data_IF_293151002772
#
_entry.id   IF_293151002772
#
_cell.length_a   1.000
_cell.length_b   1.000
_cell.length_c   1.000
_cell.angle_alpha   90.00
_cell.angle_beta   90.00
_cell.angle_gamma   90.00
#
_symmetry.space_group_name_H-M   'P 1'
#
loop_
_entity.id
_entity.type
_entity.pdbx_description
1 polymer ?
#
# COMPACT_ATOMS: atom_id res chain seq x y z
N UNK A 1 10.29 -31.24 -28.85
CA UNK A 1 11.55 -30.80 -28.18
C UNK A 1 10.94 -30.64 -26.45
N UNK A 2 11.49 -31.60 -25.72
CA UNK A 2 10.77 -31.48 -24.06
C UNK A 2 11.56 -30.50 -23.08
N UNK A 3 10.75 -29.41 -22.58
CA UNK A 3 11.57 -28.55 -21.95
C UNK A 3 11.44 -29.02 -20.16
N UNK A 4 12.77 -28.47 -19.63
CA UNK A 4 13.03 -28.97 -17.85
C UNK A 4 11.63 -28.33 -17.40
N UNK A 5 11.53 -28.93 -16.06
CA UNK A 5 10.37 -28.36 -15.11
C UNK A 5 11.38 -27.51 -14.52
N UNK A 6 10.04 -26.49 -14.00
CA UNK A 6 10.48 -25.49 -12.76
C UNK A 6 11.59 -25.59 -11.84
N UNK A 7 11.16 -27.01 -11.16
CA UNK A 7 11.72 -27.50 -10.17
C UNK A 7 13.43 -27.83 -10.56
N UNK A 8 13.45 -28.22 -11.63
CA UNK A 8 15.12 -28.81 -12.27
C UNK A 8 16.03 -27.85 -12.61
N UNK A 9 15.18 -26.37 -12.94
CA UNK A 9 16.12 -24.78 -13.42
C UNK A 9 16.51 -24.52 -11.97
N UNK A 10 15.27 -24.37 -10.94
CA UNK A 10 15.46 -23.96 -9.97
C UNK A 10 16.66 -24.70 -8.77
N UNK A 11 17.01 -26.09 -9.48
CA UNK A 11 17.95 -26.95 -8.34
C UNK A 11 19.55 -26.65 -9.35
N UNK A 12 19.60 -26.15 -10.78
CA UNK A 12 20.66 -25.86 -11.02
C UNK A 12 21.03 -24.03 -10.65
N UNK A 13 19.67 -23.03 -11.11
CA UNK A 13 19.81 -21.87 -10.14
C UNK A 13 21.32 -21.87 -9.01
N UNK A 14 20.60 -23.02 -7.88
CA UNK A 14 21.28 -23.16 -7.03
C UNK A 14 22.15 -23.89 -6.50
N UNK A 15 22.47 -24.31 -7.95
CA UNK A 15 23.41 -24.82 -7.73
C UNK A 15 23.48 -26.55 -7.22
N UNK A 16 22.34 -26.77 -6.56
CA UNK A 16 22.18 -28.46 -6.80
C UNK A 16 22.70 -29.11 -7.52
N UNK A 17 23.12 -30.15 -6.97
CA UNK A 17 23.75 -31.44 -8.33
C UNK A 17 22.25 -32.00 -9.00
N UNK A 18 22.77 -31.62 -10.49
CA UNK A 18 21.55 -32.42 -11.25
C UNK A 18 22.92 -32.97 -12.07
N UNK A 19 21.97 -33.88 -12.98
CA UNK A 19 22.32 -34.87 -14.17
C UNK A 19 23.29 -33.60 -15.00
N UNK A 20 24.18 -34.51 -15.52
CA UNK A 20 25.09 -33.64 -16.75
C UNK A 20 24.20 -33.36 -18.11
N UNK A 21 23.06 -34.47 -18.06
CA UNK A 21 22.07 -34.46 -19.38
C UNK A 21 21.60 -33.21 -19.54
N UNK A 22 21.20 -32.62 -18.12
CA UNK A 22 20.32 -31.29 -17.46
C UNK A 22 20.98 -30.36 -18.05
N UNK A 23 22.47 -29.90 -17.47
CA UNK A 23 22.66 -28.68 -18.20
C UNK A 23 22.95 -28.95 -19.83
N UNK A 24 23.36 -30.30 -20.07
CA UNK A 24 23.66 -29.94 -21.60
C UNK A 24 22.54 -29.59 -22.34
N UNK A 25 21.29 -29.87 -21.60
CA UNK A 25 19.90 -29.46 -22.49
C UNK A 25 19.67 -27.86 -22.53
N UNK A 26 20.10 -27.12 -21.04
CA UNK A 26 20.20 -25.74 -20.81
C UNK A 26 20.75 -24.86 -22.02
N UNK A 27 22.09 -25.49 -22.37
CA UNK A 27 22.72 -25.18 -23.42
C UNK A 27 22.37 -25.36 -24.90
N UNK A 28 21.49 -26.34 -24.82
CA UNK A 28 21.44 -26.37 -26.46
C UNK A 28 19.60 -25.48 -26.19
N UNK A 29 18.89 -25.61 -25.43
CA UNK A 29 17.72 -24.85 -25.38
C UNK A 29 17.32 -23.70 -24.94
N UNK A 30 17.53 -23.10 -25.91
CA UNK A 30 17.42 -21.07 -25.39
C UNK A 30 16.22 -20.76 -24.78
N UNK A 31 15.11 -21.79 -24.44
CA UNK A 31 14.13 -21.36 -23.27
C UNK A 31 14.38 -21.94 -22.35
N UNK A 32 14.73 -22.59 -21.87
CA UNK A 32 15.30 -23.43 -20.71
C UNK A 32 16.39 -22.27 -19.93
N UNK A 33 17.60 -22.08 -20.86
CA UNK A 33 18.88 -20.88 -20.94
C UNK A 33 18.25 -19.58 -20.46
N UNK A 34 16.95 -19.26 -21.18
CA UNK A 34 16.38 -17.59 -20.98
C UNK A 34 15.30 -18.13 -19.54
N UNK A 35 14.73 -19.32 -19.41
CA UNK A 35 13.94 -19.32 -17.50
C UNK A 35 15.01 -19.32 -16.40
N UNK A 36 16.22 -19.68 -16.81
CA UNK A 36 17.56 -20.15 -15.79
C UNK A 36 17.89 -18.30 -15.26
N UNK A 37 18.14 -18.02 -16.20
CA UNK A 37 18.44 -16.44 -15.69
C UNK A 37 17.63 -15.63 -15.69
N UNK A 38 16.29 -15.67 -15.99
CA UNK A 38 14.90 -14.85 -15.05
C UNK A 38 15.29 -15.27 -13.69
N UNK A 39 15.15 -16.68 -13.20
CA UNK A 39 15.48 -16.95 -12.14
C UNK A 39 16.20 -16.43 -11.33
N UNK A 40 17.52 -16.47 -11.73
CA UNK A 40 19.00 -15.83 -11.24
C UNK A 40 18.56 -14.24 -11.12
N UNK A 41 17.68 -13.36 -12.07
CA UNK A 41 17.34 -12.16 -12.05
C UNK A 41 17.05 -11.74 -10.69
N UNK A 42 15.59 -12.88 -10.54
CA UNK A 42 14.82 -12.80 -9.41
C UNK A 42 15.74 -12.96 -7.92
N UNK A 43 16.49 -13.67 -8.04
CA UNK A 43 17.42 -13.90 -6.79
C UNK A 43 18.11 -12.87 -6.61
N UNK A 44 18.42 -12.28 -7.50
CA UNK A 44 19.77 -11.06 -7.59
C UNK A 44 18.96 -9.90 -6.87
N UNK A 45 17.83 -9.46 -7.06
CA UNK A 45 16.54 -8.92 -6.91
C UNK A 45 16.31 -8.42 -5.60
N UNK A 46 15.85 -10.01 -4.98
CA UNK A 46 15.54 -10.02 -3.52
C UNK A 46 16.84 -10.39 -2.68
N UNK A 47 17.76 -10.82 -3.52
CA UNK A 47 19.64 -10.27 -2.11
C UNK A 47 19.68 -8.98 -2.24
N UNK A 48 19.32 -7.97 -2.99
CA UNK A 48 20.04 -6.35 -3.08
C UNK A 48 18.15 -5.74 -2.35
N UNK A 49 17.59 -6.53 -2.35
CA UNK A 49 16.27 -5.78 -1.40
C UNK A 49 16.48 -6.02 0.26
N UNK A 50 17.03 -7.09 -0.04
CA UNK A 50 17.31 -7.72 1.40
C UNK A 50 18.83 -6.85 2.13
N UNK A 51 19.58 -6.64 0.95
CA UNK A 51 21.05 -5.57 1.70
C UNK A 51 20.21 -4.30 1.84
N UNK A 52 19.59 -3.62 1.17
CA UNK A 52 19.08 -2.62 1.40
C UNK A 52 18.28 -2.32 2.52
N UNK A 53 17.90 -3.74 3.09
CA UNK A 53 16.95 -3.24 4.13
C UNK A 53 18.25 -3.63 6.13
N UNK A 54 19.20 -4.31 5.11
CA UNK A 54 20.38 -4.61 6.24
C UNK A 54 21.56 -3.27 6.64
N UNK A 55 21.04 -1.92 5.94
CA UNK A 55 21.47 -1.04 6.23
C UNK A 55 21.46 -0.29 7.48
N UNK A 56 22.11 -0.15 8.50
CA UNK A 56 21.64 0.51 9.50
C UNK A 56 21.18 2.60 9.59
N UNK A 57 20.24 2.68 9.81
CA UNK A 57 19.58 4.20 9.88
C UNK A 57 20.68 4.28 10.24
N UNK A 58 21.61 5.42 9.86
CA UNK A 58 21.89 6.06 10.46
C UNK A 58 21.29 7.14 10.59
N UNK A 59 20.93 7.75 11.95
CA UNK A 59 20.23 8.60 12.61
C UNK A 59 21.22 9.65 12.60
N UNK A 60 21.07 10.35 11.97
CA UNK A 60 22.25 11.73 11.87
C UNK A 60 21.14 12.78 12.12
N UNK A 61 20.83 13.13 13.48
CA UNK A 61 20.08 13.64 14.21
C UNK A 61 20.51 15.17 14.16
N UNK A 62 20.24 15.60 13.13
CA UNK A 62 19.76 17.37 13.32
C UNK A 62 19.27 18.07 14.23
N UNK A 63 19.86 18.02 15.65
CA UNK A 63 19.55 18.98 16.81
C UNK A 63 20.09 20.02 16.18
N UNK A 64 18.96 20.73 15.67
CA UNK A 64 19.80 22.37 15.27
C UNK A 64 18.26 23.13 16.69
N UNK A 65 19.66 23.26 17.75
CA UNK A 65 19.36 24.74 19.08
C UNK A 65 19.92 25.51 18.28
N UNK A 66 18.93 26.67 18.24
CA UNK A 66 19.15 27.99 17.69
C UNK A 66 19.32 28.89 19.20
N UNK A 67 21.08 28.58 18.87
CA UNK A 67 21.26 29.69 20.36
C UNK A 67 21.10 30.46 20.20
N UNK A 68 20.37 30.80 21.09
CA UNK A 68 20.13 32.54 21.55
C UNK A 68 21.14 32.84 22.85
N UNK A 69 22.07 33.81 21.73
CA UNK A 69 23.16 34.13 22.91
C UNK A 69 22.77 35.55 23.53
N UNK A 70 22.29 35.11 24.72
CA UNK A 70 22.23 36.04 25.92
C UNK A 70 23.31 36.63 26.48
N UNK A 71 23.20 38.07 26.34
CA UNK A 71 24.44 38.86 26.39
C UNK A 71 23.91 39.22 27.72
N UNK A 72 25.20 39.05 29.03
CA UNK A 72 24.80 39.42 30.11
C UNK A 72 26.45 40.49 30.45
N UNK A 73 25.65 41.67 30.21
CA UNK A 73 26.65 42.70 30.06
C UNK A 73 26.32 43.37 31.87
N UNK A 74 26.86 43.05 32.87
CA UNK A 74 26.55 43.53 34.69
C UNK A 74 27.98 45.57 34.17
N UNK A 75 27.26 45.91 34.49
CA UNK A 75 27.32 47.19 35.87
C UNK A 75 28.58 48.28 35.24
N UNK A 76 27.81 49.33 34.74
CA UNK A 76 28.50 50.64 35.73
C UNK A 76 27.80 51.42 34.65
N UNK A 77 27.23 52.32 35.81
CA UNK A 77 26.83 54.03 35.44
C UNK A 77 25.80 54.53 35.79
N UNK A 78 26.07 55.41 37.37
CA UNK A 78 25.20 55.99 37.85
C UNK A 78 24.52 57.54 37.26
N UNK A 79 23.36 57.70 37.42
CA UNK A 79 23.13 58.59 37.24
C UNK A 79 20.83 58.61 37.82
N UNK A 80 21.05 59.72 39.21
CA UNK A 80 20.49 60.10 39.97
C UNK A 80 18.64 60.38 39.20
N UNK A 81 17.87 60.35 39.23
CA UNK A 81 16.91 61.30 39.72
C UNK A 81 15.96 60.88 40.76
N UNK A 82 15.41 61.90 41.66
CA UNK A 82 14.48 61.81 42.67
C UNK A 82 13.37 62.61 42.05
N UNK A 83 12.09 62.53 42.05
CA UNK A 83 11.01 63.48 42.94
C UNK A 83 10.14 62.32 43.48
N UNK A 84 9.20 63.08 44.31
CA UNK A 84 8.05 61.97 45.25
C UNK A 84 7.25 63.17 44.95
N UNK A 85 5.87 62.46 45.09
CA UNK A 85 4.26 62.40 45.89
C UNK A 85 3.42 61.83 45.75
N UNK A 86 3.17 61.02 46.72
CA UNK A 86 2.53 61.13 47.81
C UNK A 86 0.44 60.93 47.10
N UNK A 87 -0.24 60.71 48.63
CA UNK A 87 -0.68 59.54 49.31
C UNK A 87 -1.91 58.56 49.16
N UNK A 88 -2.55 57.70 49.87
CA UNK A 88 -3.99 57.52 49.88
C UNK A 88 -4.41 57.88 51.17
N UNK A 89 -5.65 57.61 51.55
CA UNK A 89 -6.78 58.09 52.54
C UNK A 89 -7.79 57.40 52.71
N UNK A 90 -7.91 56.52 53.21
CA UNK A 90 -9.38 56.43 54.71
C UNK A 90 -9.89 54.78 54.45
N UNK A 91 -10.58 54.76 55.32
CA UNK A 91 -10.51 54.34 56.82
C UNK A 91 -10.80 53.13 57.27
N UNK A 92 -10.52 52.79 58.71
CA UNK A 92 -10.88 51.42 59.21
C UNK A 92 -12.39 50.83 59.54
N UNK A 93 -12.96 50.21 60.61
CA UNK A 93 -11.68 49.79 61.98
C UNK A 93 -12.28 48.14 62.12
N UNK A 94 -11.33 47.60 63.19
CA UNK A 94 -11.89 46.75 64.34
C UNK A 94 -11.65 45.05 64.02
N UNK A 95 -11.03 44.32 64.87
CA UNK A 95 -11.31 42.90 65.26
C UNK A 95 -9.73 42.46 65.64
N UNK A 96 -9.71 42.45 66.63
CA UNK A 96 -8.38 41.83 67.90
C UNK A 96 -8.96 40.26 67.96
N UNK A 97 -7.78 39.32 67.78
CA UNK A 97 -8.28 38.32 68.20
C UNK A 97 -7.59 36.85 67.94
N UNK A 98 -5.86 36.46 68.78
CA UNK A 98 -4.96 35.53 68.44
C UNK A 98 -6.08 34.49 68.52
N UNK A 99 -5.46 33.19 67.95
CA UNK A 99 -4.80 31.72 68.28
C UNK A 99 -4.21 31.03 67.94
N UNK A 100 -2.59 30.87 68.03
CA UNK A 100 -2.01 29.76 67.63
C UNK A 100 -2.45 28.38 68.26
N UNK A 101 -2.40 27.28 67.72
CA UNK A 101 -1.95 25.86 68.22
C UNK A 101 -1.36 24.98 67.77
N UNK A 102 -0.48 24.27 68.26
CA UNK A 102 1.01 23.54 67.67
C UNK A 102 0.54 22.38 67.84
N UNK A 103 0.86 21.36 66.52
CA UNK A 103 0.61 20.35 66.88
C UNK A 103 2.13 19.59 66.25
N UNK A 104 2.78 18.84 67.02
CA UNK A 104 3.85 17.96 67.17
C UNK A 104 4.24 17.47 65.60
N UNK A 105 5.88 17.23 65.49
CA UNK A 105 6.60 16.26 64.22
C UNK A 105 6.65 14.97 64.72
N UNK A 106 5.44 13.79 63.86
CA UNK A 106 5.66 12.60 63.46
C UNK A 106 6.76 12.19 63.02
N UNK A 107 7.75 11.55 62.96
CA UNK A 107 8.35 10.72 62.70
C UNK A 107 8.24 9.91 61.73
N UNK A 108 8.37 9.49 60.74
CA UNK A 108 9.43 8.46 60.13
C UNK A 108 8.29 6.91 59.99
N UNK A 109 8.07 6.24 59.10
CA UNK A 109 8.63 4.60 58.68
C UNK A 109 8.11 4.71 57.27
N UNK A 110 9.63 3.97 57.02
CA UNK A 110 9.95 3.36 55.24
C UNK A 110 9.05 2.53 54.84
N UNK A 111 8.54 2.76 53.40
CA UNK A 111 7.80 1.28 52.63
C UNK A 111 8.68 1.57 51.18
N UNK A 112 9.09 0.24 50.57
CA UNK A 112 9.87 0.59 49.58
C UNK A 112 9.13 0.89 48.39
N UNK A 113 9.72 0.96 46.70
CA UNK A 113 9.39 0.62 45.48
C UNK A 113 8.07 0.19 45.01
N UNK A 114 7.66 0.88 44.06
CA UNK A 114 7.25 0.35 42.55
C UNK A 114 7.32 1.50 41.97
N UNK A 115 8.56 2.51 40.82
CA UNK A 115 7.98 2.51 39.86
C UNK A 115 8.10 2.04 38.68
N UNK A 116 6.56 1.88 38.60
CA UNK A 116 5.96 1.16 37.49
C UNK A 116 6.70 1.97 35.87
N UNK A 117 7.72 0.97 35.24
CA UNK A 117 8.50 1.28 33.94
C UNK A 117 7.33 0.88 33.51
N UNK A 118 6.25 1.62 32.62
CA UNK A 118 5.39 1.14 31.55
C UNK A 118 6.59 0.21 30.31
N UNK A 119 6.53 -0.47 29.77
CA UNK A 119 7.53 -0.97 28.91
C UNK A 119 6.82 0.18 27.42
N UNK A 120 8.10 0.48 27.10
CA UNK A 120 8.28 1.01 25.78
C UNK A 120 9.06 0.23 24.88
N UNK A 121 8.53 -1.24 25.45
CA UNK A 121 9.31 -1.95 24.36
C UNK A 121 8.41 -2.47 23.27
N UNK A 122 6.87 -2.59 23.19
CA UNK A 122 5.99 -3.32 22.43
C UNK A 122 5.77 -2.28 21.19
N UNK A 123 5.50 -1.36 20.74
CA UNK A 123 5.33 -0.35 20.05
C UNK A 123 6.84 -0.69 18.24
N UNK A 124 8.30 -1.11 18.94
CA UNK A 124 9.02 -0.94 18.28
C UNK A 124 9.17 -2.51 17.41
N UNK A 125 8.10 -3.44 18.30
CA UNK A 125 7.91 -4.92 17.29
C UNK A 125 7.22 -4.90 16.25
N UNK A 126 5.57 -4.11 16.55
CA UNK A 126 4.52 -4.24 15.85
C UNK A 126 5.29 -3.80 14.43
N UNK A 127 5.92 -2.70 14.16
CA UNK A 127 6.27 -1.87 13.34
C UNK A 127 6.77 -2.33 12.16
N UNK A 128 7.77 -3.25 12.92
CA UNK A 128 9.14 -4.64 12.08
C UNK A 128 8.18 -5.62 11.50
N UNK A 129 7.05 -6.11 11.89
CA UNK A 129 6.20 -7.17 11.61
C UNK A 129 5.47 -6.57 10.19
N UNK A 130 4.43 -5.29 10.77
CA UNK A 130 3.84 -4.79 9.46
C UNK A 130 4.89 -4.90 7.97
N UNK A 131 6.12 -4.41 7.93
CA UNK A 131 6.86 -4.35 6.65
C UNK A 131 7.24 -5.70 6.24
N UNK A 132 7.21 -6.26 7.46
CA UNK A 132 7.71 -7.59 6.89
C UNK A 132 6.60 -8.35 5.85
N UNK A 133 5.47 -8.09 6.22
CA UNK A 133 4.29 -8.38 5.61
C UNK A 133 3.72 -8.11 4.45
N UNK A 134 4.38 -6.38 4.35
CA UNK A 134 4.35 -5.69 3.20
C UNK A 134 5.30 -5.78 2.12
N UNK A 135 6.15 -6.52 2.45
CA UNK A 135 7.65 -6.80 1.72
C UNK A 135 7.27 -8.44 1.08
N UNK A 136 6.71 -9.08 2.25
CA UNK A 136 6.34 -10.44 1.85
C UNK A 136 5.33 -10.22 0.22
N UNK A 137 4.20 -9.78 0.73
CA UNK A 137 3.23 -9.60 0.48
C UNK A 137 3.24 -8.42 -1.41
N UNK A 138 3.97 -7.79 -1.40
CA UNK A 138 4.45 -6.72 -2.11
C UNK A 138 5.87 -6.97 -3.47
N UNK A 139 7.08 -7.95 -3.28
CA UNK A 139 7.63 -8.53 -3.39
C UNK A 139 7.20 -9.37 -4.71
N UNK A 140 6.00 -10.18 -4.74
CA UNK A 140 5.70 -10.92 -5.67
C UNK A 140 4.91 -10.44 -6.68
N UNK A 141 4.30 -9.41 -6.59
CA UNK A 141 3.60 -8.68 -7.18
C UNK A 141 3.76 -7.43 -8.50
N UNK A 142 5.59 -7.61 -8.45
CA UNK A 142 5.97 -6.15 -9.17
C UNK A 142 7.43 -7.11 -9.88
N UNK A 143 7.19 -8.14 -10.38
CA UNK A 143 8.03 -8.50 -11.84
C UNK A 143 7.57 -8.24 -12.77
N UNK A 144 7.92 -7.31 -13.74
CA UNK A 144 7.59 -7.40 -14.83
C UNK A 144 8.72 -7.85 -16.22
N UNK A 145 7.89 -9.26 -16.84
CA UNK A 145 8.59 -10.00 -17.39
C UNK A 145 7.13 -11.30 -18.54
N UNK A 146 7.94 -11.44 -19.46
CA UNK A 146 6.81 -12.08 -21.06
C UNK A 146 6.71 -13.59 -20.51
N UNK A 147 5.69 -14.40 -19.64
CA UNK A 147 5.92 -15.74 -19.29
C UNK A 147 4.54 -16.66 -19.78
N UNK A 148 3.46 -15.67 -20.08
CA UNK A 148 1.91 -16.62 -20.25
C UNK A 148 1.75 -17.05 -21.47
N UNK A 149 2.91 -17.18 -22.25
CA UNK A 149 2.53 -18.08 -23.91
C UNK A 149 2.86 -19.23 -24.05
N UNK A 150 3.28 -20.12 -23.32
CA UNK A 150 4.05 -21.35 -24.14
C UNK A 150 3.93 -22.75 -23.10
N UNK A 151 2.77 -23.10 -22.54
CA UNK A 151 2.80 -24.36 -22.08
C UNK A 151 2.14 -25.38 -22.62
N UNK A 152 2.24 -25.90 -23.56
CA UNK A 152 1.79 -27.15 -24.24
C UNK A 152 0.99 -27.81 -23.32
N UNK A 153 -0.43 -27.96 -23.05
CA UNK A 153 -1.35 -28.86 -22.41
C UNK A 153 -1.36 -30.49 -22.69
N UNK A 154 -0.98 -31.47 -22.81
CA UNK A 154 -1.30 -32.80 -22.70
C UNK A 154 -0.16 -33.20 -21.20
N UNK A 155 -1.21 -33.52 -20.66
CA UNK A 155 -1.36 -34.65 -19.56
C UNK A 155 -2.97 -34.48 -18.87
N UNK A 156 -3.72 -35.21 -18.92
CA UNK A 156 -5.22 -35.30 -18.24
C UNK A 156 -4.54 -35.90 -16.59
N UNK A 157 -4.87 -35.13 -15.74
CA UNK A 157 -5.47 -35.17 -14.29
C UNK A 157 -6.83 -34.67 -13.97
N UNK A 158 -7.60 -35.28 -13.62
CA UNK A 158 -9.37 -34.40 -13.84
C UNK A 158 -9.53 -33.33 -12.91
N UNK A 159 -9.49 -32.36 -13.36
CA UNK A 159 -10.32 -31.27 -12.69
C UNK A 159 -11.11 -30.44 -13.80
N UNK A 160 -12.37 -30.19 -13.93
CA UNK A 160 -13.17 -29.92 -15.43
C UNK A 160 -12.42 -28.03 -15.36
N UNK A 161 -12.51 -28.71 -17.09
CA UNK A 161 -12.19 -27.07 -17.42
C UNK A 161 -13.07 -26.00 -17.26
N UNK A 162 -12.90 -24.79 -16.81
CA UNK A 162 -14.05 -23.77 -16.95
C UNK A 162 -14.32 -23.75 -17.98
N UNK A 163 -15.10 -24.06 -18.49
CA UNK A 163 -16.03 -23.43 -19.91
C UNK A 163 -16.19 -22.10 -20.10
N UNK A 164 -15.32 -21.75 -21.03
CA UNK A 164 -15.26 -20.25 -21.54
C UNK A 164 -17.01 -19.88 -21.42
N UNK A 165 -17.99 -19.22 -20.62
CA UNK A 165 -19.31 -19.27 -20.51
C UNK A 165 -19.43 -18.08 -21.58
N UNK A 166 -20.30 -18.55 -22.34
CA UNK A 166 -20.74 -17.70 -23.88
C UNK A 166 -20.76 -16.03 -23.19
N UNK A 167 -20.26 -15.33 -23.76
CA UNK A 167 -20.22 -14.17 -23.62
C UNK A 167 -21.84 -13.45 -23.93
N UNK A 168 -22.59 -12.59 -22.65
CA UNK A 168 -23.60 -11.98 -23.31
C UNK A 168 -23.52 -10.95 -23.89
N UNK A 169 -24.61 -10.24 -25.15
CA UNK A 169 -24.49 -9.50 -26.41
C UNK A 169 -23.41 -8.37 -26.00
N UNK A 170 -22.46 -8.03 -26.58
CA UNK A 170 -21.62 -6.86 -26.50
C UNK A 170 -22.14 -5.65 -27.22
N UNK A 171 -21.84 -4.77 -26.58
CA UNK A 171 -22.94 -3.59 -27.61
C UNK A 171 -21.59 -3.37 -28.55
N UNK A 172 -22.24 -2.91 -30.23
CA UNK A 172 -21.17 -2.73 -30.74
C UNK A 172 -20.29 -1.45 -30.83
N UNK A 173 -19.18 -2.38 -30.91
CA UNK A 173 -17.76 -1.46 -30.71
C UNK A 173 -17.34 -1.16 -30.42
N UNK A 174 -17.33 -2.50 -29.02
CA UNK A 174 -16.96 -2.30 -27.61
C UNK A 174 -16.07 -3.91 -27.67
N UNK A 175 -14.89 -4.19 -27.30
CA UNK A 175 -13.67 -5.40 -27.42
C UNK A 175 -13.34 -5.64 -26.02
N UNK A 176 -13.11 -6.77 -25.47
CA UNK A 176 -12.99 -6.87 -24.05
C UNK A 176 -12.47 -8.48 -23.39
N UNK A 177 -12.88 -8.46 -22.75
CA UNK A 177 -12.23 -9.82 -22.01
C UNK A 177 -12.69 -9.67 -20.41
N UNK A 178 -13.28 -11.13 -20.25
CA UNK A 178 -14.03 -11.70 -18.65
C UNK A 178 -12.48 -12.26 -17.83
N UNK A 179 -12.48 -11.86 -17.26
CA UNK A 179 -11.70 -13.33 -16.05
C UNK A 179 -12.77 -13.49 -14.69
N UNK A 180 -12.69 -14.53 -14.85
CA UNK A 180 -13.53 -15.05 -12.99
C UNK A 180 -12.56 -14.87 -12.07
N UNK A 181 -13.00 -14.58 -10.91
CA UNK A 181 -12.30 -14.21 -9.25
C UNK A 181 -12.98 -15.24 -8.91
N UNK A 182 -12.18 -16.32 -8.34
CA UNK A 182 -12.11 -17.42 -7.00
C UNK A 182 -12.40 -16.98 -5.87
N UNK A 183 -11.49 -16.10 -5.73
CA UNK A 183 -11.43 -15.61 -4.42
C UNK A 183 -10.40 -14.20 -4.70
N UNK A 184 -10.22 -13.29 -3.91
CA UNK A 184 -9.42 -12.02 -3.15
C UNK A 184 -9.66 -10.82 -3.61
N UNK A 185 -8.34 -9.65 -3.87
CA UNK A 185 -9.03 -8.53 -3.87
C UNK A 185 -9.41 -8.37 -5.29
N UNK A 186 -9.83 -7.57 -6.09
CA UNK A 186 -9.84 -7.33 -7.16
C UNK A 186 -9.55 -6.00 -7.75
N UNK A 187 -8.63 -5.22 -8.72
CA UNK A 187 -8.19 -4.38 -8.67
C UNK A 187 -7.96 -4.24 -10.42
N UNK A 188 -8.68 -3.03 -10.90
CA UNK A 188 -8.62 -2.86 -12.68
C UNK A 188 -7.87 -1.66 -12.51
N UNK A 189 -7.20 -1.82 -13.22
CA UNK A 189 -6.48 -0.88 -13.92
C UNK A 189 -6.69 -0.08 -15.41
N UNK A 190 -6.92 0.96 -15.32
CA UNK A 190 -7.27 1.91 -16.45
C UNK A 190 -6.41 2.35 -17.35
N UNK A 191 -5.35 2.28 -17.82
CA UNK A 191 -4.66 3.10 -18.11
C UNK A 191 -4.25 3.79 -19.49
N UNK A 192 -4.19 5.02 -20.01
CA UNK A 192 -3.88 5.73 -21.08
C UNK A 192 -5.46 6.49 -21.13
N UNK A 193 -5.99 6.56 -20.16
CA UNK A 193 -7.92 6.79 -20.92
C UNK A 193 -8.25 8.42 -20.73
N UNK A 194 -8.31 8.88 -22.07
CA UNK A 194 -8.40 10.36 -22.11
C UNK A 194 -9.51 10.92 -22.03
N UNK A 195 -9.10 11.91 -21.44
CA UNK A 195 -9.73 13.12 -20.63
C UNK A 195 -11.73 13.01 -21.49
N UNK A 196 -12.53 13.06 -20.83
CA UNK A 196 -13.69 12.70 -21.55
C UNK A 196 -14.24 12.16 -21.60
N UNK A 197 -13.41 11.01 -21.29
CA UNK A 197 -13.94 9.65 -21.59
C UNK A 197 -14.83 9.42 -20.39
N UNK A 198 -16.04 8.82 -21.09
CA UNK A 198 -17.02 8.21 -19.91
C UNK A 198 -16.62 6.70 -19.67
N UNK A 199 -16.90 6.69 -18.24
CA UNK A 199 -16.56 5.31 -17.32
C UNK A 199 -17.69 4.57 -17.07
N UNK A 200 -18.57 3.56 -17.53
CA UNK A 200 -19.79 2.84 -16.90
C UNK A 200 -18.81 2.06 -15.99
N UNK A 201 -19.71 1.85 -14.91
CA UNK A 201 -19.71 0.71 -13.81
C UNK A 201 -20.40 0.20 -13.67
N UNK A 202 -20.50 -1.36 -13.80
CA UNK A 202 -21.82 -2.14 -13.66
C UNK A 202 -21.25 -3.04 -12.66
N UNK A 203 -22.49 -3.52 -11.88
CA UNK A 203 -22.82 -4.96 -11.10
C UNK A 203 -23.14 -6.00 -12.03
N UNK A 204 -22.53 -7.00 -11.74
CA UNK A 204 -22.76 -7.84 -12.82
C UNK A 204 -22.90 -9.36 -11.57
N UNK A 205 -24.12 -10.02 -12.36
CA UNK A 205 -24.62 -11.37 -11.55
C UNK A 205 -23.52 -12.26 -11.63
N UNK A 206 -22.42 -13.55 -11.37
CA UNK A 206 -21.48 -14.46 -11.36
C UNK A 206 -20.21 -13.81 -10.58
N UNK A 207 -19.44 -14.44 -11.09
CA UNK A 207 -17.56 -14.12 -10.37
C UNK A 207 -16.66 -13.46 -11.35
N UNK A 208 -17.24 -13.01 -12.73
CA UNK A 208 -16.61 -13.01 -13.76
C UNK A 208 -16.29 -11.19 -13.43
N UNK A 209 -15.09 -10.28 -14.06
CA UNK A 209 -14.60 -9.23 -14.09
C UNK A 209 -14.52 -8.86 -15.09
N UNK A 210 -15.36 -7.91 -15.97
CA UNK A 210 -15.21 -7.34 -17.07
C UNK A 210 -14.64 -6.10 -17.14
N UNK A 211 -13.73 -5.85 -18.36
CA UNK A 211 -13.45 -4.61 -19.32
C UNK A 211 -13.70 -4.44 -20.72
N UNK A 212 -14.86 -3.83 -21.03
CA UNK A 212 -14.92 -3.83 -22.11
C UNK A 212 -14.58 -1.86 -22.98
N UNK A 213 -13.80 -1.60 -23.93
CA UNK A 213 -13.34 -0.30 -24.03
C UNK A 213 -13.64 -0.40 -25.58
N UNK A 214 -13.21 0.75 -26.61
CA UNK A 214 -13.05 0.65 -27.73
C UNK A 214 -11.85 -0.23 -28.26
N UNK A 215 -12.19 -0.87 -29.90
CA UNK A 215 -11.47 -1.78 -30.54
C UNK A 215 -9.87 -0.98 -30.71
N UNK A 216 -8.83 -2.06 -30.49
CA UNK A 216 -7.57 -1.33 -30.51
C UNK A 216 -6.95 -1.51 -28.93
N UNK A 217 -7.74 -1.28 -28.31
CA UNK A 217 -7.33 -1.55 -26.40
C UNK A 217 -6.92 -2.36 -26.36
N UNK A 218 -5.34 -2.60 -25.54
CA UNK A 218 -4.69 -4.01 -24.99
C UNK A 218 -5.28 -4.48 -23.77
N UNK A 219 -5.28 -5.65 -23.13
CA UNK A 219 -6.09 -6.08 -22.01
C UNK A 219 -5.23 -7.26 -21.13
N UNK A 220 -5.10 -6.90 -20.14
CA UNK A 220 -4.34 -8.14 -19.44
C UNK A 220 -5.20 -8.48 -17.89
N UNK A 221 -5.43 -9.58 -18.02
CA UNK A 221 -6.05 -10.28 -16.73
C UNK A 221 -5.04 -11.31 -16.13
N UNK A 222 -5.02 -11.17 -14.76
CA UNK A 222 -4.18 -12.27 -13.88
C UNK A 222 -4.43 -11.88 -12.37
N UNK A 223 -4.36 -13.34 -11.58
CA UNK A 223 -4.58 -13.24 -10.13
C UNK A 223 -4.95 -11.70 -9.79
N UNK A 224 -6.33 -11.46 -9.88
CA UNK A 224 -7.70 -10.62 -9.93
C UNK A 224 -7.75 -9.21 -9.93
N UNK A 225 -6.17 -9.04 -11.15
CA UNK A 225 -5.78 -7.86 -11.55
C UNK A 225 -6.44 -7.89 -12.64
N UNK A 226 -6.78 -6.71 -13.44
CA UNK A 226 -7.26 -6.19 -14.51
C UNK A 226 -6.36 -5.11 -14.88
N UNK A 227 -6.08 -5.13 -16.44
CA UNK A 227 -5.41 -4.10 -16.77
C UNK A 227 -5.78 -3.90 -18.43
N UNK A 228 -6.14 -2.55 -18.54
CA UNK A 228 -6.46 -2.06 -20.12
C UNK A 228 -5.76 -0.85 -20.33
N UNK A 229 -5.31 -1.25 -21.39
CA UNK A 229 -4.89 0.40 -21.59
C UNK A 229 -6.03 1.10 -22.98
N UNK A 230 -6.21 2.06 -22.75
CA UNK A 230 -7.45 2.57 -23.64
C UNK A 230 -7.20 3.38 -24.64
N UNK A 231 -7.72 3.01 -25.85
CA UNK A 231 -7.23 4.48 -26.91
C UNK A 231 -8.57 5.11 -27.34
N UNK A 232 -9.65 4.89 -26.43
CA UNK A 232 -10.60 5.54 -26.98
C UNK A 232 -12.05 5.60 -26.49
N UNK A 233 -13.10 5.95 -26.49
CA UNK A 233 -14.19 5.57 -26.88
C UNK A 233 -14.64 5.15 -25.16
N UNK A 234 -15.94 5.14 -25.23
CA UNK A 234 -16.43 4.46 -23.34
C UNK A 234 -16.07 3.82 -23.18
N UNK A 235 -15.78 3.10 -21.25
CA UNK A 235 -15.28 2.32 -21.16
C UNK A 235 -16.50 1.46 -20.25
N UNK A 236 -16.96 0.57 -20.21
CA UNK A 236 -17.41 -0.38 -19.12
C UNK A 236 -16.66 -1.19 -18.52
N UNK A 237 -16.69 -0.91 -16.99
CA UNK A 237 -16.19 -2.29 -16.38
C UNK A 237 -17.45 -2.42 -15.55
N UNK A 238 -17.59 -4.28 -15.49
CA UNK A 238 -18.39 -5.20 -14.93
C UNK A 238 -17.70 -5.68 -13.57
N UNK A 239 -18.13 -5.54 -12.15
CA UNK A 239 -17.44 -6.12 -11.38
C UNK A 239 -18.25 -7.07 -10.99
N UNK A 240 -18.18 -8.25 -10.33
CA UNK A 240 -19.03 -9.05 -9.67
C UNK A 240 -19.94 -8.96 -8.49
N UNK A 241 -20.68 -9.18 -8.15
CA UNK A 241 -21.81 -9.33 -7.07
C UNK A 241 -21.00 -10.24 -5.81
N UNK A 242 -20.34 -9.22 -4.67
CA UNK A 242 -20.13 -9.94 -3.77
C UNK A 242 -18.56 -10.16 -3.57
N UNK A 243 -18.08 -10.01 -4.42
CA UNK A 243 -16.53 -9.37 -4.39
C UNK A 243 -16.25 -8.34 -3.96
N UNK A 244 -15.09 -8.47 -3.07
CA UNK A 244 -14.77 -7.70 -1.77
C UNK A 244 -13.40 -7.58 -1.19
N UNK A 245 -12.73 -7.17 -1.41
CA UNK A 245 -12.50 -5.39 -1.85
C UNK A 245 -12.52 -5.59 -3.12
N UNK A 246 -12.61 -4.45 -4.48
CA UNK A 246 -12.54 -3.94 -5.25
C UNK A 246 -11.90 -2.32 -5.44
N UNK A 247 -10.97 -2.37 -6.41
CA UNK A 247 -10.67 -1.07 -6.30
C UNK A 247 -10.53 -0.37 -8.26
N UNK A 248 -11.01 0.35 -8.53
CA UNK A 248 -11.07 0.75 -10.04
C UNK A 248 -9.66 1.91 -9.70
N UNK A 249 -8.68 1.75 -10.69
CA UNK A 249 -7.44 2.94 -10.92
C UNK A 249 -7.41 3.09 -12.58
N UNK A 250 -7.98 4.63 -12.52
CA UNK A 250 -8.10 5.33 -13.93
C UNK A 250 -7.03 6.18 -13.75
N UNK A 251 -5.99 6.11 -14.81
CA UNK A 251 -4.61 6.71 -15.04
C UNK A 251 -3.52 7.14 -13.77
N UNK A 252 -3.74 6.42 -12.78
CA UNK A 252 -3.02 6.07 -11.35
C UNK A 252 -3.95 6.67 -10.54
N UNK A 253 -5.12 7.31 -10.71
CA UNK A 253 -5.82 7.38 -9.66
C UNK A 253 -6.76 6.76 -9.21
N UNK A 254 -6.97 6.73 -7.60
CA UNK A 254 -8.28 5.38 -7.09
C UNK A 254 -9.52 6.25 -7.44
N UNK A 255 -10.33 6.08 -8.38
CA UNK A 255 -12.38 6.23 -8.50
C UNK A 255 -13.12 5.47 -7.94
N UNK A 256 -12.61 4.42 -7.58
CA UNK A 256 -13.68 3.70 -6.77
C UNK A 256 -13.07 2.47 -5.81
N UNK A 257 -13.80 2.32 -4.30
CA UNK A 257 -13.48 1.61 -3.42
C UNK A 257 -14.67 1.07 -3.23
N UNK A 258 -14.79 -0.35 -3.57
CA UNK A 258 -15.83 -1.21 -2.59
C UNK A 258 -14.94 -2.23 -1.55
N UNK A 259 -15.86 -1.81 -0.48
CA UNK A 259 -15.25 -2.51 0.88
C UNK A 259 -16.18 -3.48 1.19
N UNK A 260 -16.43 -4.03 2.36
CA UNK A 260 -17.08 -4.77 3.36
C UNK A 260 -18.04 -3.53 3.97
N UNK A 261 -17.33 -2.23 3.72
CA UNK A 261 -18.25 -0.47 4.51
C UNK A 261 -19.15 -0.65 3.57
N UNK A 262 -18.84 -0.48 2.45
CA UNK A 262 -19.42 -0.01 1.30
C UNK A 262 -19.19 0.26 0.12
N UNK A 263 -19.25 1.37 -0.35
CA UNK A 263 -18.85 1.92 -1.79
C UNK A 263 -18.32 3.44 -1.50
N UNK A 264 -16.78 3.81 -2.11
CA UNK A 264 -16.59 4.62 -1.77
C UNK A 264 -16.19 5.26 -3.19
N UNK A 265 -16.67 6.76 -3.49
CA UNK A 265 -16.71 7.08 -5.14
C UNK A 265 -15.54 8.58 -4.48
N UNK A 266 -14.63 8.52 -4.82
CA UNK A 266 -13.65 9.96 -5.41
C UNK A 266 -13.49 10.39 -6.91
N UNK A 267 -13.82 9.91 -7.70
CA UNK A 267 -13.44 10.54 -8.58
C UNK A 267 -15.02 11.41 -9.30
N UNK A 268 -15.18 12.33 -10.14
CA UNK A 268 -15.96 13.43 -11.01
C UNK A 268 -16.92 12.35 -11.36
N UNK A 269 -18.37 12.04 -10.68
CA UNK A 269 -19.28 11.10 -11.22
C UNK A 269 -20.58 12.19 -11.95
N UNK A 270 -20.81 11.58 -13.27
CA UNK A 270 -21.80 12.03 -13.65
C UNK A 270 -22.63 10.81 -13.29
N UNK A 271 -24.59 11.26 -13.17
CA UNK A 271 -25.51 10.66 -12.89
C UNK A 271 -25.72 9.12 -12.42
N UNK A 272 -26.28 8.91 -11.53
CA UNK A 272 -26.33 7.12 -11.16
C UNK A 272 -27.87 6.60 -11.76
N UNK A 273 -27.43 5.66 -13.11
CA UNK A 273 -28.43 5.23 -13.94
C UNK A 273 -28.54 4.51 -13.51
N UNK A 274 -30.00 3.71 -13.55
CA UNK A 274 -30.77 2.38 -12.69
C UNK A 274 -29.93 1.20 -12.90
N UNK A 275 -29.51 0.86 -14.04
CA UNK A 275 -28.54 -0.13 -14.71
C UNK A 275 -26.92 -0.14 -14.28
N UNK A 276 -26.48 0.97 -13.96
CA UNK A 276 -25.00 1.51 -13.78
C UNK A 276 -25.24 1.70 -12.44
N UNK A 277 -23.70 1.01 -11.78
CA UNK A 277 -23.32 1.26 -10.63
C UNK A 277 -23.09 2.49 -10.06
N UNK A 278 -22.12 2.93 -10.88
CA UNK A 278 -21.42 4.87 -10.90
C UNK A 278 -21.38 5.15 -12.55
N UNK A 279 -21.33 5.78 -13.34
CA UNK A 279 -20.94 6.64 -14.22
C UNK A 279 -19.60 8.00 -14.29
N UNK A 280 -19.04 7.56 -14.40
CA UNK A 280 -17.45 8.91 -14.35
C UNK A 280 -17.56 9.70 -15.80
N UNK A 281 -16.86 10.63 -15.14
CA UNK A 281 -16.29 11.35 -16.75
C UNK A 281 -14.72 11.41 -16.31
N UNK A 282 -13.87 11.54 -17.33
CA UNK A 282 -12.44 11.96 -16.82
C UNK A 282 -12.48 13.24 -16.86
N UNK A 283 -11.64 14.01 -16.00
CA UNK A 283 -11.94 15.02 -16.05
C UNK A 283 -10.62 16.04 -16.68
N UNK A 284 -10.66 16.86 -17.99
CA UNK A 284 -9.80 17.39 -18.31
C UNK A 284 -8.24 18.02 -18.23
#
# INVERSE_FOLDING_TARGET
MIHLTEEMILAVRDREPVADEVLAHIDECSACARALEDARSRAEAVEQALAALTVPLRMEGRAETPEVHGRSDVAAGAGAQVVPIEPGHSDGPAGTGARVVPIEPGHRDAGPATRARRSVWSARWLGRAAVLVLIAAGALSALPGPFNGWIPRTFSGGSPLATPISPAPEPPGQVGGRMEVVNGPVLVHLENVVPGTVIDVRRVAGRAVGVLAATGSEFSYGSGEVRAAVVAGPVTVELPDGVVPATLIVNGATYLVVDAVGMEVTGPTSVRSGESLVTFEVPN
#
